data_IF_538064044926
#
_entry.id   IF_538064044926
#
_cell.length_a   1.000
_cell.length_b   1.000
_cell.length_c   1.000
_cell.angle_alpha   90.00
_cell.angle_beta   90.00
_cell.angle_gamma   90.00
#
_symmetry.space_group_name_H-M   'P 1'
#
loop_
_entity.id
_entity.type
_entity.pdbx_description
1 polymer ?
#
# COMPACT_ATOMS: atom_id res chain seq x y z
N UNK A 1 -1.47 -11.49 5.84
CA UNK A 1 -2.03 -10.13 5.79
C UNK A 1 -3.30 -9.94 6.87
N UNK A 2 -3.50 -9.68 8.01
CA UNK A 2 -4.45 -10.17 9.00
C UNK A 2 -5.44 -8.52 8.63
N UNK A 3 -6.85 -8.37 9.10
CA UNK A 3 -7.19 -7.57 9.53
C UNK A 3 -7.09 -7.31 10.91
N UNK A 4 -7.17 -5.76 11.16
CA UNK A 4 -6.87 -5.14 12.60
C UNK A 4 -8.10 -4.16 13.12
N UNK A 5 -8.88 -3.40 12.34
CA UNK A 5 -9.75 -3.17 12.36
C UNK A 5 -10.47 -2.16 10.94
N UNK A 6 -11.64 -1.37 11.27
CA UNK A 6 -12.54 -0.76 10.26
C UNK A 6 -12.50 0.58 10.75
N UNK A 7 -12.29 1.62 10.15
CA UNK A 7 -12.75 3.01 10.74
C UNK A 7 -13.34 3.91 9.58
N UNK A 8 -14.28 4.85 10.34
CA UNK A 8 -15.34 5.46 9.88
C UNK A 8 -14.41 6.88 8.26
N UNK A 9 -13.22 6.82 9.18
CA UNK A 9 -12.44 8.19 8.74
C UNK A 9 -11.30 7.65 8.24
N UNK A 10 -10.38 8.09 6.90
CA UNK A 10 -9.62 8.03 6.24
C UNK A 10 -8.07 8.91 7.53
N UNK A 11 -8.66 9.82 7.72
CA UNK A 11 -7.69 10.31 8.71
C UNK A 11 -7.27 9.53 9.92
N UNK A 12 -8.66 8.75 10.74
CA UNK A 12 -8.69 7.97 11.57
C UNK A 12 -7.56 6.60 11.18
N UNK A 13 -8.17 6.15 10.27
CA UNK A 13 -7.47 4.90 9.62
C UNK A 13 -5.63 5.31 9.62
N UNK A 14 -5.23 6.59 8.90
CA UNK A 14 -4.00 6.85 8.78
C UNK A 14 -3.35 7.01 10.14
N UNK A 15 -3.70 7.82 10.87
CA UNK A 15 -3.46 8.06 12.63
C UNK A 15 -3.08 6.77 13.26
N UNK A 16 -4.15 5.59 13.33
CA UNK A 16 -3.81 4.58 13.63
C UNK A 16 -2.39 3.36 12.93
N UNK A 17 -1.96 3.81 11.80
CA UNK A 17 -1.47 2.89 11.07
C UNK A 17 -0.03 4.10 11.09
N UNK A 18 -0.54 5.15 11.31
CA UNK A 18 0.73 6.02 11.79
C UNK A 18 1.59 5.72 12.68
N UNK A 19 0.71 5.39 14.35
CA UNK A 19 1.15 4.77 15.55
C UNK A 19 1.74 3.85 15.30
N UNK A 20 1.27 2.46 14.59
CA UNK A 20 1.66 1.05 14.86
C UNK A 20 3.29 1.71 13.75
N UNK A 21 3.35 1.68 12.16
CA UNK A 21 4.72 2.12 12.19
C UNK A 21 5.38 2.60 13.08
N UNK A 22 5.17 3.73 13.62
CA UNK A 22 6.06 3.95 14.71
C UNK A 22 6.77 3.15 15.87
N UNK A 23 6.05 2.41 15.58
CA UNK A 23 6.09 1.32 17.08
C UNK A 23 7.09 -0.07 15.93
N UNK A 24 7.17 0.11 15.01
CA UNK A 24 7.53 -0.85 14.00
C UNK A 24 6.53 -2.02 13.62
N UNK A 25 5.60 -1.86 13.52
CA UNK A 25 4.57 -2.72 13.01
C UNK A 25 4.21 -2.05 11.38
N UNK A 26 4.48 -2.93 10.64
CA UNK A 26 3.89 -3.21 9.05
C UNK A 26 2.52 -3.03 8.50
N UNK A 27 1.70 -1.54 8.43
CA UNK A 27 0.59 -1.44 8.73
C UNK A 27 -0.29 -0.78 7.02
N UNK A 28 -0.99 -1.68 6.31
CA UNK A 28 -1.56 -0.90 5.15
C UNK A 28 -2.74 -0.61 5.51
N UNK A 29 -3.17 0.57 5.34
CA UNK A 29 -4.42 1.12 4.96
C UNK A 29 -5.27 0.75 3.40
N UNK A 30 -6.10 0.17 3.60
CA UNK A 30 -7.35 0.16 2.19
C UNK A 30 -8.52 0.75 2.58
N UNK A 31 -8.98 1.96 1.26
CA UNK A 31 -10.07 1.65 1.29
C UNK A 31 -11.01 1.40 0.29
N UNK A 32 -12.21 1.20 0.79
CA UNK A 32 -13.20 0.06 0.18
C UNK A 32 -13.15 0.90 -1.39
N UNK A 33 -13.42 1.92 -1.40
CA UNK A 33 -13.75 3.50 -2.75
C UNK A 33 -12.91 3.45 -3.61
N UNK A 34 -11.65 2.70 -4.10
CA UNK A 34 -10.58 2.79 -4.58
C UNK A 34 -11.11 2.56 -6.32
N UNK A 35 -12.56 2.65 -5.92
CA UNK A 35 -13.41 2.37 -7.97
C UNK A 35 -13.88 3.57 -8.11
N UNK A 36 -14.20 4.58 -7.45
CA UNK A 36 -15.28 6.07 -8.06
C UNK A 36 -15.09 7.12 -7.80
N UNK A 37 -14.65 7.92 -8.95
CA UNK A 37 -13.83 8.89 -9.21
C UNK A 37 -14.86 10.14 -9.24
N UNK A 38 -16.29 9.72 -8.68
CA UNK A 38 -17.15 10.82 -8.78
C UNK A 38 -18.54 10.59 -7.98
N UNK A 39 -17.89 10.43 -6.87
CA UNK A 39 -18.96 9.61 -5.71
C UNK A 39 -18.18 9.99 -4.13
N UNK A 40 -18.36 11.16 -3.82
CA UNK A 40 -17.93 11.31 -2.27
C UNK A 40 -19.08 11.38 -2.19
N UNK A 41 -19.49 9.72 -1.18
CA UNK A 41 -20.44 8.91 -0.67
C UNK A 41 -19.80 9.16 0.49
N UNK A 42 -20.70 9.87 1.78
CA UNK A 42 -19.95 10.18 3.19
C UNK A 42 -19.78 8.97 4.32
N UNK A 43 -19.77 7.69 3.94
CA UNK A 43 -19.13 6.85 4.28
C UNK A 43 -17.55 6.52 3.93
N UNK A 44 -16.55 7.10 3.70
CA UNK A 44 -15.41 5.51 3.65
C UNK A 44 -15.24 4.58 4.44
N UNK A 45 -15.62 3.73 4.34
CA UNK A 45 -15.10 2.18 5.33
C UNK A 45 -13.78 1.90 5.43
N UNK A 46 -12.47 2.34 5.67
CA UNK A 46 -11.08 2.93 5.96
C UNK A 46 -11.38 1.68 6.47
N UNK A 47 -10.24 0.36 6.22
CA UNK A 47 -9.58 -0.79 6.97
C UNK A 47 -8.38 -0.64 7.38
N UNK A 48 -7.57 -1.02 8.57
CA UNK A 48 -6.05 -0.99 8.82
C UNK A 48 -6.11 -2.57 8.90
N UNK A 49 -4.98 -3.05 8.12
CA UNK A 49 -4.35 -4.41 8.05
C UNK A 49 -2.80 -4.33 8.49
N UNK A 50 -2.34 -5.14 9.14
CA UNK A 50 -1.03 -6.02 9.23
C UNK A 50 -1.05 -6.77 8.57
N UNK A 51 0.28 -6.18 7.83
CA UNK A 51 0.98 -7.16 6.47
C UNK A 51 1.55 -8.44 7.05
N UNK A 52 2.03 -8.40 8.06
CA UNK A 52 2.98 -9.64 9.08
C UNK A 52 2.34 -10.10 9.74
N UNK A 53 1.76 -11.38 9.98
CA UNK A 53 1.34 -12.12 10.48
C UNK A 53 1.62 -12.62 11.94
N UNK A 54 3.00 -12.35 12.12
CA UNK A 54 3.47 -12.38 13.35
C UNK A 54 3.28 -10.99 14.59
N UNK A 55 3.00 -10.15 13.60
CA UNK A 55 2.89 -8.69 14.22
C UNK A 55 1.34 -8.04 14.68
N UNK A 56 0.89 -9.40 14.18
CA UNK A 56 -0.31 -9.14 14.65
C UNK A 56 -1.28 -9.28 15.61
N UNK A 57 -0.63 -9.94 16.97
CA UNK A 57 -0.99 -9.99 18.22
C UNK A 57 -0.46 -9.28 18.95
N UNK A 58 1.05 -8.26 18.36
CA UNK A 58 1.63 -7.59 18.83
C UNK A 58 1.02 -5.65 18.90
N UNK A 59 0.03 -6.13 17.88
CA UNK A 59 -0.76 -4.77 16.95
C UNK A 59 -1.60 -4.74 17.86
N UNK A 60 -2.29 -5.99 18.08
CA UNK A 60 -3.37 -5.66 18.90
C UNK A 60 -3.45 -5.33 20.42
N UNK A 61 -2.34 -6.09 21.23
CA UNK A 61 -2.12 -5.14 22.14
C UNK A 61 -1.44 -3.87 22.35
N UNK A 62 -0.81 -3.48 21.53
CA UNK A 62 -0.35 -2.05 21.14
C UNK A 62 -1.89 -0.97 21.05
N UNK A 63 -2.69 -1.30 20.37
CA UNK A 63 -4.04 -0.97 20.53
C UNK A 63 -5.30 -1.13 21.68
N UNK A 64 -4.67 -2.04 22.74
CA UNK A 64 -5.04 -1.88 24.05
C UNK A 64 -4.24 -1.34 24.92
N UNK A 65 -3.03 -1.44 24.72
CA UNK A 65 -2.16 -0.53 26.14
C UNK A 65 -1.18 -0.14 25.22
N UNK A 66 -0.89 1.17 24.84
CA UNK A 66 -0.14 2.36 23.84
C UNK A 66 1.97 2.07 24.81
N UNK A 67 1.70 1.09 25.98
CA UNK A 67 2.91 0.94 26.12
C UNK A 67 3.33 -0.52 25.67
N UNK A 68 2.85 -1.12 24.87
CA UNK A 68 3.27 -2.47 24.98
C UNK A 68 4.52 -2.77 24.15
N UNK A 69 5.84 -3.03 24.39
CA UNK A 69 6.52 -3.36 23.58
C UNK A 69 6.57 -4.23 22.69
N UNK A 70 6.34 -4.37 20.82
CA UNK A 70 6.63 -5.20 20.08
C UNK A 70 7.57 -6.35 20.13
N UNK A 71 7.45 -7.81 19.68
CA UNK A 71 8.57 -8.72 20.28
C UNK A 71 9.70 -8.97 19.06
N UNK A 72 8.66 -8.06 17.91
CA UNK A 72 10.10 -8.14 16.64
C UNK A 72 9.38 -6.79 15.87
N UNK A 73 9.68 -5.49 16.16
CA UNK A 73 9.98 -4.38 15.30
C UNK A 73 10.35 -4.48 14.30
N UNK A 74 9.85 -3.92 12.96
CA UNK A 74 10.40 -3.42 11.76
C UNK A 74 11.73 -2.36 11.79
N UNK A 75 12.89 -1.84 11.76
CA UNK A 75 13.11 -0.38 11.74
C UNK A 75 12.53 0.15 10.89
N UNK A 76 11.97 1.36 11.24
CA UNK A 76 11.58 2.30 10.35
C UNK A 76 11.80 2.68 8.92
N UNK A 77 13.52 2.10 8.28
CA UNK A 77 13.68 2.58 7.03
C UNK A 77 13.08 1.26 6.24
N UNK A 78 13.77 0.05 6.64
CA UNK A 78 13.07 -1.00 6.41
C UNK A 78 11.09 -0.63 6.02
N UNK A 79 10.85 -0.75 6.57
CA UNK A 79 9.09 -0.20 6.32
C UNK A 79 8.98 1.09 5.51
N UNK A 80 9.40 1.84 5.35
CA UNK A 80 9.69 3.14 4.55
C UNK A 80 10.42 2.04 3.00
N UNK A 81 11.44 1.38 2.87
CA UNK A 81 11.69 0.75 1.47
C UNK A 81 10.50 -0.10 1.10
N UNK A 82 9.55 -0.70 2.14
CA UNK A 82 8.85 -1.73 1.09
C UNK A 82 7.66 -0.88 1.49
N UNK A 83 7.07 0.30 1.56
CA UNK A 83 5.86 1.03 0.76
C UNK A 83 6.52 1.69 0.18
N UNK A 84 7.76 2.11 -0.05
CA UNK A 84 8.81 2.92 -1.40
C UNK A 84 8.01 2.06 -2.56
N UNK A 85 8.58 0.53 -2.50
CA UNK A 85 8.57 -0.25 -3.56
C UNK A 85 7.23 -0.50 -4.22
N UNK A 86 6.50 -0.45 -3.68
CA UNK A 86 4.92 -0.23 -4.31
C UNK A 86 5.14 -0.28 -5.92
N UNK A 87 3.75 -1.29 -6.59
CA UNK A 87 4.41 -1.48 -7.95
C UNK A 87 4.19 -0.30 -9.18
N UNK A 88 3.84 1.53 -8.90
CA UNK A 88 3.51 2.52 -9.47
C UNK A 88 4.91 2.52 -10.59
N UNK A 89 6.05 2.13 -9.93
CA UNK A 89 7.04 1.98 -11.05
C UNK A 89 7.66 0.59 -11.70
N UNK A 90 7.05 -0.68 -11.62
CA UNK A 90 6.40 -1.15 -12.91
C UNK A 90 5.27 -0.89 -13.81
N UNK A 91 4.58 -0.51 -13.77
CA UNK A 91 3.25 0.16 -14.55
C UNK A 91 4.02 1.29 -15.62
N UNK A 92 5.40 1.99 -14.91
CA UNK A 92 5.53 3.15 -15.43
C UNK A 92 6.97 2.54 -16.87
N UNK A 93 7.42 1.40 -16.16
CA UNK A 93 8.74 0.95 -16.95
C UNK A 93 8.21 0.03 -18.11
N UNK A 94 6.82 -1.17 -17.73
CA UNK A 94 6.08 -1.53 -18.64
C UNK A 94 5.72 -0.61 -19.94
N UNK A 95 4.69 0.63 -19.57
CA UNK A 95 4.65 1.10 -20.56
C UNK A 95 5.46 1.69 -21.64
N UNK A 96 7.05 2.19 -20.91
CA UNK A 96 7.88 2.49 -21.51
C UNK A 96 8.46 1.45 -22.92
N UNK A 97 8.42 0.32 -21.83
CA UNK A 97 8.64 -1.01 -22.90
C UNK A 97 7.12 -1.50 -23.95
N UNK A 98 6.15 -1.15 -23.77
CA UNK A 98 5.66 -1.41 -24.69
C UNK A 98 5.46 -0.23 -25.71
N UNK A 99 5.99 0.98 -25.26
CA UNK A 99 5.73 2.10 -26.31
C UNK A 99 6.78 1.29 -27.78
N UNK A 100 8.23 1.33 -26.92
CA UNK A 100 9.68 1.15 -27.46
C UNK A 100 9.19 -0.08 -28.83
N UNK A 101 8.16 -1.25 -28.10
CA UNK A 101 8.21 -2.26 -28.53
C UNK A 101 7.21 -1.60 -30.10
N UNK A 102 6.09 -0.87 -29.98
CA UNK A 102 5.48 -0.47 -30.88
C UNK A 102 6.10 0.23 -31.84
N UNK A 103 7.47 1.16 -31.64
CA UNK A 103 8.09 1.81 -32.87
C UNK A 103 8.83 1.12 -33.57
N UNK A 104 9.33 -0.13 -33.00
CA UNK A 104 10.22 -1.01 -33.55
C UNK A 104 9.69 -1.88 -34.52
N UNK A 105 8.15 -2.06 -34.25
CA UNK A 105 6.87 -2.64 -35.26
C UNK A 105 6.82 -1.73 -36.23
N UNK A 106 6.40 -0.25 -36.21
CA UNK A 106 6.14 0.27 -37.18
C UNK A 106 7.53 0.54 -38.08
N UNK A 107 8.58 0.90 -37.51
CA UNK A 107 9.69 0.50 -38.60
C UNK A 107 9.77 -0.43 -39.42
N UNK A 108 9.97 -1.21 -38.87
CA UNK A 108 9.78 -2.87 -39.68
C UNK A 108 8.48 -2.93 -40.54
N UNK A 109 7.83 -2.08 -40.66
CA UNK A 109 6.51 -2.22 -41.64
C UNK A 109 6.58 -1.55 -42.13
N UNK A 110 7.45 -0.07 -42.21
CA UNK A 110 7.44 1.13 -43.33
C UNK A 110 8.29 0.09 -43.84
N UNK A 111 9.84 -0.39 -43.28
CA UNK A 111 10.60 -0.97 -43.98
C UNK A 111 10.46 -1.85 -44.98
N UNK A 112 9.50 -3.08 -44.52
CA UNK A 112 8.97 -3.61 -45.76
C UNK A 112 8.03 -3.92 -46.29
N UNK A 113 7.23 -2.50 -46.32
CA UNK A 113 5.92 -2.17 -47.33
C UNK A 113 6.63 -1.40 -48.18
N UNK A 114 7.94 -0.49 -48.05
CA UNK A 114 8.71 -0.38 -49.12
C UNK A 114 8.74 -0.98 -50.39
#
# INVERSE_FOLDING_TARGET
>A
MKLLGTYSSIIEANRVAGFLRGQGILCKVSDINTYNYWAITGVTEVRVWVVLDHQWEDAQALLADDAHVPRNPLPAEDIALLESSQPRHYQQIMHACIGLLAVVVLALFILFSS
#
